data_IF_690809473874
#
_entry.id   IF_690809473874
#
_cell.length_a   1.000
_cell.length_b   1.000
_cell.length_c   1.000
_cell.angle_alpha   90.00
_cell.angle_beta   90.00
_cell.angle_gamma   90.00
#
_symmetry.space_group_name_H-M   'P 1'
#
loop_
_entity.id
_entity.type
_entity.pdbx_description
1 polymer ?
#
# COMPACT_ATOMS: atom_id res chain seq x y z
N UNK A 1 -22.59 -12.02 -12.59
CA UNK A 1 -22.52 -10.86 -13.55
C UNK A 1 -23.33 -9.71 -13.04
N UNK A 2 -24.62 -9.99 -13.19
CA UNK A 2 -25.45 -8.47 -12.31
C UNK A 2 -25.26 -8.58 -11.20
N UNK A 3 -25.21 -9.21 -10.25
CA UNK A 3 -25.03 -9.03 -8.63
C UNK A 3 -23.60 -8.38 -7.93
N UNK A 4 -22.54 -8.77 -8.60
CA UNK A 4 -21.17 -7.93 -8.41
C UNK A 4 -21.38 -6.55 -8.40
N UNK A 5 -21.99 -6.30 -9.90
CA UNK A 5 -21.94 -4.85 -10.75
C UNK A 5 -22.66 -4.07 -10.01
N UNK A 6 -23.50 -4.73 -9.44
CA UNK A 6 -24.77 -3.99 -8.07
C UNK A 6 -24.29 -3.31 -6.58
N UNK A 7 -23.46 -4.72 -6.58
CA UNK A 7 -22.73 -4.46 -5.59
C UNK A 7 -21.80 -3.70 -5.31
N UNK A 8 -20.95 -3.30 -6.01
CA UNK A 8 -19.41 -2.32 -6.73
C UNK A 8 -20.44 -1.12 -6.72
N UNK A 9 -21.27 -0.87 -7.89
CA UNK A 9 -22.55 0.62 -7.54
C UNK A 9 -22.53 0.77 -6.26
N UNK A 10 -23.35 -0.18 -5.82
CA UNK A 10 -23.99 0.13 -4.14
C UNK A 10 -22.64 0.78 -3.11
N UNK A 11 -21.13 0.05 -3.48
CA UNK A 11 -19.98 0.36 -2.38
C UNK A 11 -19.69 1.53 -3.15
N UNK A 12 -19.75 1.83 -4.74
CA UNK A 12 -19.27 3.25 -4.88
C UNK A 12 -20.06 4.79 -4.69
N UNK A 13 -21.67 4.35 -4.35
CA UNK A 13 -22.41 5.41 -4.66
C UNK A 13 -22.21 5.26 -2.79
N UNK A 14 -22.25 4.68 -1.74
CA UNK A 14 -22.34 4.40 -0.83
C UNK A 14 -21.23 4.99 0.70
N UNK A 15 -20.03 4.14 -0.39
CA UNK A 15 -18.56 3.91 0.61
C UNK A 15 -17.66 4.25 -0.45
N UNK A 16 -17.95 5.34 -0.97
CA UNK A 16 -16.72 6.07 -2.25
C UNK A 16 -15.48 6.12 -1.71
N UNK A 17 -15.29 6.43 -0.43
CA UNK A 17 -13.02 6.37 0.34
C UNK A 17 -13.48 4.73 -0.15
N UNK A 18 -14.13 3.86 0.57
CA UNK A 18 -13.60 2.39 0.23
C UNK A 18 -13.47 1.73 -1.27
N UNK A 19 -14.33 2.50 -2.01
CA UNK A 19 -14.52 1.76 -3.26
C UNK A 19 -13.06 2.37 -3.83
N UNK A 20 -12.35 3.54 -3.56
CA UNK A 20 -11.06 4.33 -4.15
C UNK A 20 -10.03 2.97 -3.63
N UNK A 21 -9.92 2.87 -1.54
CA UNK A 21 -9.40 1.94 -1.50
C UNK A 21 -8.99 0.48 -1.55
N UNK A 22 -10.50 -0.08 -2.44
CA UNK A 22 -11.02 -1.19 -3.04
C UNK A 22 -9.82 -1.24 -4.49
N UNK A 23 -10.30 -0.19 -5.55
CA UNK A 23 -9.70 0.07 -6.50
C UNK A 23 -8.15 -0.03 -6.17
N UNK A 24 -7.48 0.82 -5.54
CA UNK A 24 -5.64 0.90 -5.38
C UNK A 24 -5.16 -1.03 -4.80
N UNK A 25 -6.37 -1.55 -3.89
CA UNK A 25 -5.68 -2.85 -3.67
C UNK A 25 -6.03 -3.66 -4.77
N UNK A 26 -6.99 -3.78 -5.77
CA UNK A 26 -7.54 -4.72 -7.58
C UNK A 26 -6.49 -4.31 -8.44
N UNK A 27 -5.79 -2.78 -8.03
CA UNK A 27 -4.57 -2.43 -8.72
C UNK A 27 -3.31 -3.19 -8.75
N UNK A 28 -2.56 -3.14 -7.49
CA UNK A 28 -1.91 -4.34 -6.66
C UNK A 28 -2.11 -5.46 -7.25
N UNK A 29 -3.39 -6.18 -7.11
CA UNK A 29 -3.17 -7.51 -7.21
C UNK A 29 -3.40 -8.02 -8.89
N UNK A 30 -3.76 -7.03 -9.47
CA UNK A 30 -3.68 -6.87 -11.44
C UNK A 30 -2.18 -6.98 -11.47
N UNK A 31 -0.89 -5.97 -11.03
CA UNK A 31 0.34 -5.93 -10.93
C UNK A 31 0.71 -7.03 -10.60
N UNK A 32 0.55 -7.69 -9.37
CA UNK A 32 0.78 -9.10 -9.09
C UNK A 32 0.60 -10.12 -10.01
N UNK A 33 -0.56 -9.85 -10.60
CA UNK A 33 -0.65 -11.69 -11.97
C UNK A 33 0.38 -11.35 -12.61
N UNK A 34 0.02 -10.07 -13.13
CA UNK A 34 0.61 -9.74 -14.18
C UNK A 34 2.51 -9.94 -14.11
N UNK A 35 2.94 -9.86 -13.39
CA UNK A 35 4.20 -10.74 -12.71
C UNK A 35 4.53 -11.91 -12.66
N UNK A 36 3.65 -12.71 -12.28
CA UNK A 36 3.44 -14.04 -11.94
C UNK A 36 3.76 -14.49 -13.39
N UNK A 37 2.74 -13.85 -14.51
CA UNK A 37 1.90 -14.31 -15.90
C UNK A 37 3.91 -14.29 -16.57
N UNK A 38 4.50 -13.27 -15.85
CA UNK A 38 6.06 -12.84 -16.79
C UNK A 38 6.43 -13.96 -16.40
N UNK A 39 7.01 -14.37 -15.29
CA UNK A 39 7.50 -15.16 -14.75
C UNK A 39 7.25 -16.69 -15.72
N UNK A 40 5.91 -17.30 -15.28
CA UNK A 40 5.65 -18.18 -15.58
C UNK A 40 6.13 -18.37 -17.78
N UNK A 41 6.06 -16.74 -18.09
CA UNK A 41 6.40 -17.08 -19.84
C UNK A 41 8.01 -17.40 -19.40
N UNK A 42 8.76 -16.73 -18.52
CA UNK A 42 10.28 -17.14 -18.69
C UNK A 42 11.07 -18.04 -18.49
N UNK A 43 10.25 -18.94 -17.62
CA UNK A 43 10.05 -20.18 -17.25
C UNK A 43 9.73 -21.22 -18.08
N UNK A 44 8.86 -20.72 -18.50
CA UNK A 44 8.23 -22.04 -19.42
C UNK A 44 9.30 -21.70 -21.28
N UNK A 45 9.85 -20.78 -21.44
CA UNK A 45 10.79 -20.55 -22.38
C UNK A 45 11.87 -21.18 -21.80
N UNK A 46 12.44 -21.28 -21.12
CA UNK A 46 13.63 -21.92 -20.47
C UNK A 46 13.40 -23.45 -20.54
N UNK A 47 12.43 -23.86 -19.68
CA UNK A 47 11.98 -25.75 -19.60
C UNK A 47 11.94 -25.33 -21.20
N UNK A 48 11.48 -25.07 -21.93
CA UNK A 48 11.22 -25.77 -23.75
C UNK A 48 12.68 -25.81 -24.29
N UNK A 49 13.82 -24.57 -23.84
CA UNK A 49 15.31 -24.85 -24.18
C UNK A 49 15.63 -25.94 -23.93
N UNK A 50 15.47 -26.40 -22.75
CA UNK A 50 16.29 -27.87 -22.11
C UNK A 50 14.74 -28.79 -22.78
N UNK A 51 14.54 -29.05 -23.30
CA UNK A 51 13.35 -30.11 -23.74
C UNK A 51 12.63 -30.65 -22.78
N UNK A 52 12.16 -29.92 -22.07
CA UNK A 52 10.77 -30.13 -21.27
C UNK A 52 9.49 -29.13 -21.62
N UNK A 53 8.56 -29.75 -22.19
CA UNK A 53 7.49 -29.39 -22.87
C UNK A 53 6.46 -30.28 -21.82
N UNK A 54 6.78 -30.55 -20.87
CA UNK A 54 5.29 -31.07 -19.57
C UNK A 54 5.09 -29.53 -18.97
N UNK A 55 6.49 -29.28 -17.90
CA UNK A 55 6.09 -28.18 -17.65
C UNK A 55 5.23 -26.71 -17.99
N UNK A 56 5.57 -26.25 -19.10
CA UNK A 56 5.16 -25.16 -19.95
C UNK A 56 3.61 -25.63 -19.77
N UNK A 57 3.28 -26.75 -20.58
CA UNK A 57 2.02 -27.59 -20.93
C UNK A 57 1.17 -27.44 -18.95
N UNK A 58 1.96 -27.55 -18.22
CA UNK A 58 1.06 -27.37 -16.61
C UNK A 58 1.02 -26.23 -16.78
N UNK A 59 1.87 -24.93 -16.42
CA UNK A 59 1.92 -23.56 -15.87
C UNK A 59 1.28 -22.70 -16.73
N UNK A 60 0.94 -23.33 -18.15
CA UNK A 60 0.43 -22.25 -18.96
C UNK A 60 -1.31 -22.49 -18.75
N UNK A 61 -2.05 -23.18 -18.42
CA UNK A 61 -2.85 -23.48 -17.73
C UNK A 61 -3.38 -22.64 -16.15
N UNK A 62 -2.31 -22.33 -15.60
CA UNK A 62 -2.51 -21.40 -14.11
C UNK A 62 -2.62 -19.94 -15.12
N UNK A 63 -1.35 -19.95 -16.02
CA UNK A 63 -1.51 -18.43 -16.40
C UNK A 63 -2.94 -17.84 -17.32
N UNK A 64 -3.62 -19.13 -17.78
CA UNK A 64 -4.95 -18.91 -18.57
C UNK A 64 -5.57 -18.42 -17.65
N UNK A 65 -5.77 -18.76 -16.32
CA UNK A 65 -6.73 -18.91 -15.37
C UNK A 65 -6.43 -17.24 -14.56
N UNK A 66 -5.20 -16.95 -14.51
CA UNK A 66 -4.75 -15.60 -13.74
C UNK A 66 -5.00 -14.60 -14.53
N UNK A 67 -5.40 -14.80 -15.92
CA UNK A 67 -5.42 -13.29 -17.40
C UNK A 67 -6.64 -13.52 -16.96
N UNK A 68 -7.79 -14.47 -16.80
CA UNK A 68 -9.40 -14.54 -16.52
C UNK A 68 -9.42 -13.91 -15.38
N UNK A 69 -8.77 -13.93 -14.23
CA UNK A 69 -9.20 -13.17 -13.01
C UNK A 69 -8.69 -11.60 -13.57
N UNK A 70 -7.26 -11.51 -13.75
CA UNK A 70 -6.76 -10.02 -14.10
C UNK A 70 -7.82 -9.25 -14.92
N UNK A 71 -8.62 -9.71 -16.02
CA UNK A 71 -9.73 -9.85 -16.85
C UNK A 71 -11.04 -8.98 -15.96
N UNK A 72 -11.53 -9.76 -15.35
CA UNK A 72 -12.14 -9.45 -14.23
C UNK A 72 -11.69 -8.32 -13.22
N UNK A 73 -10.65 -8.39 -12.85
CA UNK A 73 -10.57 -6.97 -12.13
C UNK A 73 -10.30 -6.51 -12.22
N UNK A 74 -9.77 -6.16 -13.82
CA UNK A 74 -10.10 -4.83 -14.70
C UNK A 74 -11.66 -4.53 -15.18
N UNK A 75 -12.45 -5.75 -14.87
CA UNK A 75 -13.62 -5.28 -15.54
C UNK A 75 -14.37 -4.04 -14.12
N UNK A 76 -13.97 -4.88 -12.90
CA UNK A 76 -14.61 -4.44 -11.15
C UNK A 76 -13.99 -2.73 -11.43
N UNK A 77 -12.83 -2.62 -11.47
CA UNK A 77 -12.22 -1.36 -11.51
C UNK A 77 -12.75 -0.41 -12.42
N UNK A 78 -13.24 -0.70 -14.10
CA UNK A 78 -14.13 -0.20 -14.63
C UNK A 78 -15.13 0.51 -14.35
N UNK A 79 -15.79 -0.90 -13.35
CA UNK A 79 -17.38 -0.60 -12.83
C UNK A 79 -17.61 0.73 -11.95
N UNK A 80 -15.97 0.78 -10.73
CA UNK A 80 -15.94 1.51 -9.75
C UNK A 80 -15.36 3.14 -10.44
N UNK A 81 -15.34 3.17 -11.40
CA UNK A 81 -14.67 4.31 -12.57
C UNK A 81 -16.98 4.78 -12.91
N UNK A 82 -17.34 5.35 -12.15
CA UNK A 82 -18.64 5.15 -12.73
C UNK A 82 -18.98 7.00 -12.53
N UNK A 83 -18.98 7.68 -13.81
CA UNK A 83 -19.24 9.27 -13.83
C UNK A 83 -18.33 9.91 -13.50
N UNK A 84 -17.23 10.33 -13.84
CA UNK A 84 -16.83 11.64 -13.72
C UNK A 84 -16.28 11.38 -15.62
N UNK A 85 -17.72 11.82 -16.33
CA UNK A 85 -17.45 11.51 -17.69
C UNK A 85 -18.06 13.45 -18.11
N UNK A 86 -17.16 14.06 -17.89
CA UNK A 86 -16.28 15.14 -19.24
C UNK A 86 -17.47 16.32 -19.61
N UNK A 87 -17.14 17.16 -18.54
CA UNK A 87 -17.29 18.78 -19.64
C UNK A 87 -16.51 19.66 -18.67
N UNK A 88 -14.98 19.62 -19.51
CA UNK A 88 -14.51 21.10 -19.83
C UNK A 88 -12.97 20.93 -20.24
N UNK A 89 -13.26 20.61 -21.54
CA UNK A 89 -12.39 21.53 -22.79
C UNK A 89 -13.23 21.79 -23.40
N UNK A 90 -13.67 23.22 -23.44
CA UNK A 90 -13.61 24.57 -23.82
C UNK A 90 -14.66 25.55 -23.66
N UNK A 91 -14.02 26.39 -23.37
CA UNK A 91 -14.20 28.41 -23.36
C UNK A 91 -15.42 28.14 -22.12
N UNK A 92 -14.78 29.86 -21.57
CA UNK A 92 -15.00 30.67 -21.05
C UNK A 92 -16.89 30.65 -20.45
N UNK A 93 -16.50 31.50 -19.04
CA UNK A 93 -16.82 32.30 -18.12
C UNK A 93 -18.55 32.16 -17.29
N UNK A 94 -17.67 31.45 -16.04
CA UNK A 94 -18.99 31.29 -15.35
C UNK A 94 -18.64 31.11 -13.85
N UNK A 95 -18.21 31.58 -12.46
CA UNK A 95 -18.27 31.60 -11.59
C UNK A 95 -18.08 30.02 -10.91
N UNK A 96 -17.72 29.17 -10.94
CA UNK A 96 -17.88 27.81 -9.76
C UNK A 96 -17.30 28.04 -8.78
N UNK A 97 -17.38 27.85 -7.51
CA UNK A 97 -17.17 27.98 -5.96
C UNK A 97 -15.84 26.71 -6.20
N UNK A 98 -14.58 27.32 -6.01
CA UNK A 98 -13.33 26.48 -5.55
C UNK A 98 -13.99 25.90 -4.54
N UNK A 99 -13.54 23.94 -4.54
CA UNK A 99 -14.15 22.77 -3.43
C UNK A 99 -13.28 24.04 -2.38
N UNK A 100 -13.26 24.09 -1.20
CA UNK A 100 -12.84 24.18 -0.12
C UNK A 100 -12.25 23.26 0.60
N UNK A 101 -10.64 23.39 0.74
CA UNK A 101 -9.94 22.08 0.62
C UNK A 101 -9.79 22.68 2.56
N UNK A 102 -10.44 23.04 3.08
CA UNK A 102 -10.44 22.94 4.88
C UNK A 102 -11.91 22.08 5.40
N UNK A 103 -12.18 20.89 3.95
CA UNK A 103 -12.38 19.97 4.68
C UNK A 103 -11.87 18.35 4.91
N UNK A 104 -10.39 18.74 4.37
CA UNK A 104 -9.47 17.42 4.56
C UNK A 104 -8.79 18.07 5.95
N UNK A 105 -9.19 18.52 6.67
CA UNK A 105 -8.56 19.54 8.34
C UNK A 105 -7.99 18.10 9.18
N UNK A 106 -6.61 17.85 8.86
CA UNK A 106 -5.77 16.58 9.86
C UNK A 106 -6.37 16.99 11.43
N UNK A 107 -7.31 16.16 11.75
CA UNK A 107 -7.76 16.15 13.10
C UNK A 107 -6.52 15.84 14.16
N UNK A 108 -5.20 16.70 14.22
CA UNK A 108 -4.22 16.56 15.20
C UNK A 108 -4.49 16.47 16.48
N UNK A 109 -5.75 16.50 16.40
CA UNK A 109 -6.34 16.45 18.43
C UNK A 109 -5.80 15.11 19.12
N UNK A 110 -6.51 14.21 18.25
CA UNK A 110 -5.69 12.88 18.78
C UNK A 110 -4.90 11.98 18.27
N UNK A 111 -4.06 11.51 19.28
CA UNK A 111 -2.85 10.88 18.79
C UNK A 111 -2.79 9.57 18.79
N UNK A 112 -2.79 8.41 18.07
CA UNK A 112 -2.39 7.04 18.68
C UNK A 112 -1.27 6.92 18.45
N UNK A 113 -1.00 5.69 19.44
CA UNK A 113 -0.03 5.05 19.53
C UNK A 113 0.46 3.59 19.08
N UNK A 114 1.65 3.28 18.50
CA UNK A 114 2.40 2.42 18.23
C UNK A 114 1.54 0.80 18.98
N UNK A 115 0.71 0.69 19.80
CA UNK A 115 0.31 -0.46 20.44
C UNK A 115 -1.13 -0.56 20.20
N UNK A 116 -1.86 0.22 19.51
CA UNK A 116 -3.59 0.40 19.30
C UNK A 116 -3.36 -0.94 17.83
N UNK A 117 -4.62 -1.23 17.61
CA UNK A 117 -4.88 -2.24 16.18
C UNK A 117 -5.43 -0.97 14.96
N UNK A 118 -4.40 -1.50 14.25
CA UNK A 118 -4.53 -0.51 12.66
C UNK A 118 -5.26 -1.28 11.38
N UNK A 119 -5.68 -2.20 11.77
CA UNK A 119 -6.84 -2.95 11.16
C UNK A 119 -8.08 -2.09 10.61
N UNK A 120 -8.02 -1.21 8.85
CA UNK A 120 -9.32 -1.02 8.42
C UNK A 120 -9.21 0.62 8.48
N UNK A 121 -7.86 1.01 9.30
CA UNK A 121 -7.46 2.65 9.54
C UNK A 121 -6.84 3.34 8.45
N UNK A 122 -7.15 4.64 8.36
CA UNK A 122 -6.23 5.17 7.30
C UNK A 122 -5.23 5.95 8.25
N UNK A 123 -3.91 6.55 7.87
CA UNK A 123 -3.33 7.01 8.23
C UNK A 123 -3.45 8.66 7.71
N UNK A 124 -3.20 9.87 8.50
CA UNK A 124 -3.70 11.12 8.43
C UNK A 124 -2.20 11.99 8.41
N UNK A 125 -1.57 11.20 8.78
CA UNK A 125 -0.09 11.79 9.19
C UNK A 125 0.34 11.41 10.96
N UNK A 126 1.97 11.50 10.73
CA UNK A 126 2.53 10.79 11.72
C UNK A 126 3.64 11.71 12.00
N UNK A 127 3.94 11.24 13.40
CA UNK A 127 5.67 12.67 14.18
C UNK A 127 6.28 11.57 14.79
N UNK A 128 7.95 12.05 14.82
CA UNK A 128 8.73 11.19 15.09
C UNK A 128 9.45 12.38 16.36
N UNK A 129 9.60 12.18 17.52
CA UNK A 129 10.30 12.42 18.57
C UNK A 129 9.66 14.72 18.78
N UNK A 130 8.31 14.55 18.60
CA UNK A 130 8.22 16.33 18.43
C UNK A 130 8.62 17.03 17.10
N UNK A 131 8.87 16.42 16.16
CA UNK A 131 9.49 16.85 14.87
C UNK A 131 8.30 17.70 14.01
N UNK A 132 7.39 17.66 14.39
CA UNK A 132 5.85 18.17 13.83
C UNK A 132 5.04 17.12 12.97
N UNK A 133 3.59 17.52 12.72
CA UNK A 133 3.26 16.16 12.20
C UNK A 133 3.63 16.30 10.70
N UNK A 134 3.90 14.84 10.13
CA UNK A 134 4.00 14.67 8.70
C UNK A 134 2.89 14.36 7.91
N UNK A 135 2.18 14.70 7.14
CA UNK A 135 1.20 14.48 6.23
C UNK A 135 1.34 13.20 5.50
N UNK A 136 0.77 12.24 5.50
CA UNK A 136 1.16 10.99 4.62
C UNK A 136 -0.78 10.49 4.58
N UNK A 137 -0.60 9.99 2.92
CA UNK A 137 -1.95 8.69 2.97
C UNK A 137 -2.08 7.38 2.87
N UNK A 138 -0.93 6.93 3.01
CA UNK A 138 -0.41 5.22 3.10
C UNK A 138 -0.02 5.11 4.14
N UNK A 139 0.25 3.53 4.78
CA UNK A 139 0.80 3.22 5.85
C UNK A 139 2.07 2.69 5.30
N UNK A 140 2.52 2.51 3.86
CA UNK A 140 3.66 2.32 3.60
C UNK A 140 4.41 3.39 3.32
N UNK A 141 3.85 5.33 2.79
CA UNK A 141 4.61 6.14 3.29
C UNK A 141 5.09 6.47 4.69
N UNK A 142 4.31 6.04 5.65
CA UNK A 142 4.79 6.15 7.37
C UNK A 142 6.08 5.42 7.35
N UNK A 143 6.17 4.43 7.16
CA UNK A 143 7.38 3.23 7.17
C UNK A 143 8.46 3.62 6.27
N UNK A 144 8.01 3.76 5.28
CA UNK A 144 9.23 4.48 4.08
C UNK A 144 10.28 6.15 5.05
N UNK A 145 9.57 7.04 5.16
CA UNK A 145 9.34 8.19 6.07
C UNK A 145 10.16 7.82 7.35
N UNK A 146 9.77 6.81 8.07
CA UNK A 146 10.47 6.22 9.30
C UNK A 146 11.41 5.45 9.05
N UNK A 147 12.08 5.06 7.82
CA UNK A 147 13.16 4.45 7.86
C UNK A 147 14.46 5.46 7.20
N UNK A 148 13.63 6.43 6.62
CA UNK A 148 14.28 7.61 6.50
C UNK A 148 15.19 7.96 7.19
N UNK A 149 14.08 8.85 8.16
CA UNK A 149 14.67 9.45 9.26
C UNK A 149 15.15 8.44 10.34
N UNK A 150 15.47 7.16 10.61
CA UNK A 150 16.22 6.49 10.76
C UNK A 150 17.74 6.61 10.66
N UNK A 151 17.57 6.59 8.87
CA UNK A 151 18.98 6.08 8.52
C UNK A 151 19.65 7.67 9.19
N UNK A 152 19.05 9.07 8.43
CA UNK A 152 19.27 9.92 8.82
C UNK A 152 19.84 10.02 10.44
N UNK A 153 19.75 9.58 11.58
CA UNK A 153 20.09 9.53 12.45
C UNK A 153 20.77 8.55 12.90
N UNK A 154 20.81 7.70 12.59
CA UNK A 154 22.30 6.77 12.51
C UNK A 154 22.50 5.40 11.69
N UNK A 155 23.08 5.90 10.53
CA UNK A 155 22.99 4.99 9.43
C UNK A 155 23.48 3.63 9.81
N UNK A 156 24.16 3.29 10.55
CA UNK A 156 25.45 2.34 11.30
C UNK A 156 24.44 1.17 11.89
N UNK A 157 23.51 2.09 12.84
CA UNK A 157 21.97 1.13 13.75
C UNK A 157 21.37 0.41 12.32
N UNK A 158 21.00 1.39 11.34
CA UNK A 158 19.72 0.56 10.43
C UNK A 158 20.44 -0.45 9.51
N UNK A 159 22.05 -0.22 9.26
CA UNK A 159 22.90 -1.04 8.85
C UNK A 159 22.70 -2.79 9.44
N UNK A 160 22.49 -2.79 10.55
CA UNK A 160 22.57 -4.34 11.41
C UNK A 160 20.93 -4.91 11.30
N UNK A 161 19.92 -3.82 10.92
CA UNK A 161 18.13 -4.80 10.21
C UNK A 161 19.14 -5.81 9.41
N UNK A 162 19.66 -5.47 8.29
CA UNK A 162 20.04 -6.40 7.31
C UNK A 162 19.90 -7.95 7.67
N UNK A 163 21.17 -8.39 8.94
CA UNK A 163 21.40 -9.71 9.38
C UNK A 163 20.88 -10.01 10.84
N UNK A 164 20.21 -9.23 11.28
CA UNK A 164 19.05 -9.41 12.34
C UNK A 164 18.00 -9.84 12.48
N UNK A 165 17.97 -11.18 12.78
CA UNK A 165 16.52 -12.25 12.91
C UNK A 165 14.92 -11.57 13.26
N UNK A 166 15.44 -10.74 13.90
CA UNK A 166 14.26 -10.02 14.71
C UNK A 166 13.63 -9.01 13.58
N UNK A 167 14.40 -8.55 13.24
CA UNK A 167 13.94 -7.15 11.75
C UNK A 167 13.97 -7.98 10.56
N UNK A 168 14.36 -8.44 10.57
CA UNK A 168 14.23 -9.56 8.76
C UNK A 168 14.26 -11.10 9.28
N UNK A 169 12.83 -11.27 8.36
CA UNK A 169 12.48 -12.83 8.48
C UNK A 169 13.90 -13.64 7.33
N UNK A 170 13.77 -15.05 8.26
CA UNK A 170 14.85 -16.07 7.36
C UNK A 170 13.89 -16.31 6.07
N UNK A 171 12.77 -16.39 5.25
CA UNK A 171 12.42 -16.44 4.45
C UNK A 171 11.72 -15.50 3.46
N UNK A 172 11.66 -14.06 3.60
CA UNK A 172 10.89 -12.73 3.58
C UNK A 172 11.72 -11.90 4.24
N UNK A 173 12.98 -11.03 2.84
CA UNK A 173 13.89 -9.73 3.49
C UNK A 173 12.47 -8.81 3.60
N UNK A 174 13.12 -7.78 4.80
CA UNK A 174 12.23 -6.81 4.54
C UNK A 174 13.00 -5.62 4.70
N UNK A 175 14.99 -6.10 4.93
CA UNK A 175 15.77 -4.84 4.96
C UNK A 175 16.49 -5.84 3.90
N UNK A 176 17.33 -5.18 2.69
CA UNK A 176 18.75 -5.51 2.00
C UNK A 176 19.69 -4.59 1.53
N UNK A 177 20.67 -4.94 0.82
CA UNK A 177 21.18 -3.93 0.09
C UNK A 177 20.92 -3.92 -1.18
N UNK A 178 20.31 -5.32 -1.65
CA UNK A 178 19.57 -5.65 -2.93
C UNK A 178 18.15 -5.92 -2.86
N UNK A 179 17.38 -5.60 -3.90
CA UNK A 179 15.90 -5.85 -4.18
C UNK A 179 15.53 -7.21 -5.02
N UNK A 180 16.51 -8.29 -5.39
CA UNK A 180 16.14 -9.36 -6.10
C UNK A 180 15.06 -10.51 -5.46
N UNK A 181 14.59 -10.50 -4.22
CA UNK A 181 13.81 -10.94 -4.11
C UNK A 181 12.45 -10.80 -2.97
N UNK A 182 12.34 -9.12 -3.21
CA UNK A 182 11.64 -8.68 -2.47
C UNK A 182 10.16 -7.96 -3.02
N UNK A 183 9.41 -8.01 -2.48
CA UNK A 183 7.67 -7.84 -2.91
C UNK A 183 7.63 -6.42 -3.15
N UNK A 184 7.53 -5.61 -3.94
CA UNK A 184 7.36 -4.12 -4.06
C UNK A 184 8.40 -3.08 -3.04
N UNK A 185 9.66 -3.53 -3.14
CA UNK A 185 10.77 -2.82 -2.65
C UNK A 185 11.15 -1.13 -2.76
N UNK A 186 11.20 -0.49 -1.76
CA UNK A 186 11.40 0.78 -1.97
C UNK A 186 12.46 1.08 -2.29
N UNK A 187 13.65 1.93 -2.48
CA UNK A 187 14.86 2.44 -2.18
C UNK A 187 14.82 3.90 -0.83
N UNK A 188 15.62 3.33 0.14
CA UNK A 188 15.91 3.90 1.15
C UNK A 188 17.12 4.43 1.35
N UNK A 189 18.23 5.60 0.50
CA UNK A 189 19.47 5.79 0.50
C UNK A 189 20.27 4.59 -0.69
N UNK A 190 21.28 3.88 0.31
CA UNK A 190 21.87 2.77 -0.11
C UNK A 190 20.77 1.10 0.20
N UNK A 191 20.33 1.18 0.85
CA UNK A 191 19.40 -0.10 1.23
C UNK A 191 17.67 0.15 0.48
N UNK A 192 17.14 -0.94 0.35
CA UNK A 192 15.71 -1.79 -0.15
C UNK A 192 15.05 -2.13 1.20
N UNK A 193 13.77 -1.78 1.52
CA UNK A 193 12.72 -1.59 2.28
C UNK A 193 11.36 -2.67 1.47
N UNK A 194 10.89 -3.55 2.07
CA UNK A 194 9.66 -4.03 1.51
C UNK A 194 8.39 -3.72 2.19
N UNK A 195 7.66 -2.78 1.15
CA UNK A 195 6.69 -2.60 1.49
C UNK A 195 5.20 -3.35 1.06
N UNK A 196 5.34 -4.12 0.33
CA UNK A 196 4.16 -4.98 0.51
C UNK A 196 3.52 -5.65 2.15
N UNK A 197 2.97 -5.45 2.64
CA UNK A 197 2.45 -5.59 4.17
C UNK A 197 1.48 -5.19 4.86
N UNK A 198 0.71 -5.18 5.33
CA UNK A 198 -0.40 -4.51 6.29
C UNK A 198 -0.60 -3.22 7.21
N UNK A 199 -1.17 -2.89 7.62
CA UNK A 199 -0.96 -1.85 8.71
C UNK A 199 -0.15 -2.33 9.96
N UNK A 200 -0.74 -3.11 10.07
CA UNK A 200 0.32 -3.49 11.61
C UNK A 200 1.02 -4.40 11.57
N UNK A 201 1.17 -5.01 10.21
CA UNK A 201 3.15 -5.83 10.09
C UNK A 201 3.64 -4.18 10.28
N UNK A 202 3.61 -3.17 9.74
CA UNK A 202 4.12 -1.90 9.57
C UNK A 202 4.54 -1.27 11.12
N UNK A 203 2.89 -1.26 12.11
CA UNK A 203 3.44 -0.61 12.77
C UNK A 203 4.14 -1.47 14.19
N UNK A 204 4.55 -2.74 13.87
CA UNK A 204 5.39 -3.52 14.76
C UNK A 204 6.48 -3.40 14.44
N UNK A 205 6.90 -3.49 12.68
CA UNK A 205 8.61 -3.39 12.25
C UNK A 205 8.93 -1.83 12.83
N UNK A 206 7.96 -0.73 12.98
CA UNK A 206 8.09 0.06 13.09
C UNK A 206 8.41 0.70 14.72
N UNK A 207 7.76 -0.33 15.70
CA UNK A 207 8.45 -0.49 17.06
C UNK A 207 9.70 -1.38 17.34
N UNK A 208 10.08 -2.56 16.41
CA UNK A 208 11.12 -2.59 16.47
C UNK A 208 12.29 -2.07 16.47
N UNK A 209 11.90 -1.09 15.22
CA UNK A 209 13.20 -0.01 14.51
C UNK A 209 13.38 1.01 15.61
N UNK A 210 12.29 1.47 16.00
CA UNK A 210 12.51 2.47 17.13
C UNK A 210 13.33 1.74 18.60
N UNK A 211 13.42 0.98 19.12
CA UNK A 211 13.44 -0.01 20.07
C UNK A 211 14.88 0.13 19.43
N UNK A 212 15.48 -0.51 18.58
CA UNK A 212 16.90 -0.76 18.13
C UNK A 212 17.27 0.62 18.09
N UNK A 213 17.14 1.72 18.05
CA UNK A 213 17.74 3.32 18.23
C UNK A 213 17.23 3.45 19.64
N UNK A 214 17.16 2.52 20.48
CA UNK A 214 16.70 3.63 22.34
C UNK A 214 15.71 4.68 22.31
N UNK A 215 14.56 4.86 21.31
CA UNK A 215 13.04 5.75 21.19
C UNK A 215 12.34 4.68 21.70
N UNK A 216 11.87 5.66 22.40
CA UNK A 216 10.22 5.36 23.36
C UNK A 216 9.07 5.43 22.18
N UNK A 217 8.39 4.04 22.63
CA UNK A 217 7.45 4.34 21.60
C UNK A 217 6.34 5.32 21.41
N UNK A 218 6.18 5.72 22.64
CA UNK A 218 5.85 7.49 22.97
C UNK A 218 6.18 8.38 22.14
N UNK A 219 7.39 8.42 21.70
CA UNK A 219 8.38 9.58 20.87
C UNK A 219 7.45 9.58 19.45
N UNK A 220 6.85 8.76 19.29
CA UNK A 220 6.05 8.05 17.81
C UNK A 220 4.44 8.36 17.91
N UNK A 221 4.05 8.85 17.57
CA UNK A 221 2.72 9.14 17.36
C UNK A 221 1.58 8.70 15.77
N UNK A 222 0.81 8.58 16.02
CA UNK A 222 0.16 8.59 14.55
C UNK A 222 -1.23 9.56 14.72
N UNK A 223 -1.44 10.06 13.71
CA UNK A 223 -2.43 10.96 13.46
C UNK A 223 -3.49 9.75 12.21
N UNK A 224 -4.93 9.29 12.50
CA UNK A 224 -5.67 9.10 11.83
C UNK A 224 -6.25 9.86 10.91
N UNK A 225 -6.73 9.68 9.83
CA UNK A 225 -8.18 9.99 9.07
C UNK A 225 -9.29 10.25 9.93
N UNK A 226 -9.77 11.08 9.98
CA UNK A 226 -11.02 10.96 11.14
C UNK A 226 -12.02 9.58 10.55
N UNK A 227 -12.42 8.69 10.95
CA UNK A 227 -13.41 8.12 11.41
C UNK A 227 -14.77 7.91 10.83
N UNK A 228 -15.80 8.49 10.36
CA UNK A 228 -16.86 8.82 10.17
C UNK A 228 -18.24 8.29 10.58
N UNK A 229 -17.42 7.60 11.54
CA UNK A 229 -18.24 6.46 12.27
C UNK A 229 -19.44 7.00 13.57
N UNK A 230 -19.30 8.56 13.29
CA UNK A 230 -20.25 9.28 14.43
C UNK A 230 -20.97 9.96 13.13
N UNK A 231 -21.14 9.43 11.78
CA UNK A 231 -22.25 10.70 10.83
C UNK A 231 -23.57 8.99 10.69
N UNK A 232 -23.65 8.22 11.19
CA UNK A 232 -24.39 7.33 10.73
C UNK A 232 -25.24 6.97 11.89
N UNK A 233 -25.12 7.96 13.09
CA UNK A 233 -26.29 8.03 14.15
C UNK A 233 -27.19 9.00 13.69
N UNK A 234 -27.98 8.52 12.94
CA UNK A 234 -29.68 8.85 12.82
C UNK A 234 -30.41 7.88 12.07
#
# INVERSE_FOLDING_TARGET
>A
MNELKKTVESIVEKFPNYAVDIADSLDILSDTINVIIDAINEESAEAMKNRDYEYPMEVMKLAKILLTYDNHIKDIQMQMVTESTEEADNKANGKNAIPNYDDYKLDTTISHNLYEDFTHTRPAGFEILNSGVKEINLWKEMFVETCKFLIDRDASIFETFIGNPKMNGRKRKFFATTNETMHSPIQVSKWYVETNCNSNFFRNIVRSMLQQYNLKTTDFKIYLRADYKELHKS
#
